data_IF_391355982793
#
_entry.id   IF_391355982793
#
_cell.length_a   1.000
_cell.length_b   1.000
_cell.length_c   1.000
_cell.angle_alpha   90.00
_cell.angle_beta   90.00
_cell.angle_gamma   90.00
#
_symmetry.space_group_name_H-M   'P 1'
#
loop_
_entity.id
_entity.type
_entity.pdbx_description
1 polymer ?
#
# COMPACT_ATOMS: atom_id res chain seq x y z
N UNK A 1 8.44 -1.09 26.85
CA UNK A 1 9.62 -1.57 25.89
C UNK A 1 8.89 -0.86 24.83
N UNK A 2 9.43 0.18 24.43
CA UNK A 2 8.75 0.64 23.05
C UNK A 2 9.85 -0.60 21.52
N UNK A 3 9.84 -1.45 21.74
CA UNK A 3 10.71 -1.94 20.77
C UNK A 3 10.72 -1.20 19.35
N UNK A 4 12.38 -0.83 19.37
CA UNK A 4 12.81 -0.32 18.11
C UNK A 4 13.07 -0.86 17.40
N UNK A 5 11.92 -1.77 16.92
CA UNK A 5 11.89 -2.99 15.67
C UNK A 5 11.58 -1.86 14.49
N UNK A 6 12.60 -2.33 13.47
CA UNK A 6 12.59 -2.23 12.25
C UNK A 6 10.69 -2.44 11.39
N UNK A 7 10.66 -2.14 10.64
CA UNK A 7 9.03 -1.97 10.19
C UNK A 7 9.15 -3.48 9.70
N UNK A 8 7.73 -4.26 9.57
CA UNK A 8 7.95 -5.36 8.86
C UNK A 8 7.48 -5.19 7.32
N UNK A 9 7.79 -6.32 6.81
CA UNK A 9 7.30 -6.21 5.42
C UNK A 9 5.99 -5.89 4.96
N UNK A 10 5.79 -5.03 3.70
CA UNK A 10 4.46 -5.32 3.38
C UNK A 10 3.43 -3.84 4.81
N UNK A 11 3.87 -3.59 5.43
CA UNK A 11 3.27 -2.73 5.96
C UNK A 11 3.11 -1.86 5.50
N UNK A 12 2.31 -1.35 5.20
CA UNK A 12 1.38 0.02 4.52
C UNK A 12 0.59 0.98 5.00
N UNK A 13 0.61 2.17 4.47
CA UNK A 13 -0.13 3.14 5.03
C UNK A 13 -0.70 3.93 3.21
N UNK A 14 -1.81 4.74 3.52
CA UNK A 14 -2.31 5.31 2.38
C UNK A 14 -2.41 7.05 3.25
N UNK A 15 -2.06 7.74 2.35
CA UNK A 15 -1.82 9.06 2.69
C UNK A 15 -2.06 10.49 1.58
N UNK A 16 -2.58 11.09 1.45
CA UNK A 16 -2.75 12.49 0.72
C UNK A 16 -1.55 12.67 0.59
N UNK A 17 -1.12 12.99 -0.94
CA UNK A 17 -0.16 13.52 -1.75
C UNK A 17 -0.28 15.15 -1.32
N UNK A 18 0.73 16.07 -1.70
CA UNK A 18 0.42 17.24 -1.72
C UNK A 18 -0.32 18.10 -2.27
N UNK A 19 -0.82 17.48 -3.37
CA UNK A 19 -2.13 18.06 -3.60
C UNK A 19 -3.22 17.08 -3.84
N UNK A 20 -4.73 18.14 -3.22
CA UNK A 20 -5.96 17.69 -2.82
C UNK A 20 -7.02 16.51 -3.17
N UNK A 21 -6.30 16.06 -4.59
CA UNK A 21 -6.93 15.04 -5.22
C UNK A 21 -6.17 13.77 -5.45
N UNK A 22 -4.60 13.71 -5.17
CA UNK A 22 -3.87 12.58 -5.24
C UNK A 22 -3.78 11.84 -4.00
N UNK A 23 -4.18 10.32 -4.20
CA UNK A 23 -3.35 9.55 -2.93
C UNK A 23 -1.87 8.80 -3.43
N UNK A 24 -1.33 8.66 -1.95
CA UNK A 24 -0.79 7.50 -2.40
C UNK A 24 -0.03 6.60 -1.52
N UNK A 25 -0.20 5.46 -1.77
CA UNK A 25 -0.01 3.46 -0.83
C UNK A 25 1.36 4.03 -0.97
N UNK A 26 1.58 4.16 0.88
CA UNK A 26 3.75 3.86 0.82
C UNK A 26 3.23 2.19 1.58
N UNK A 27 4.32 1.58 0.85
CA UNK A 27 4.80 0.25 1.54
C UNK A 27 5.92 -0.11 2.07
N UNK A 28 6.10 -0.45 3.39
CA UNK A 28 7.90 -0.91 3.69
C UNK A 28 7.87 -2.20 2.86
N UNK A 29 9.21 -2.03 2.18
CA UNK A 29 9.80 -2.96 1.54
C UNK A 29 11.33 -3.52 3.10
N UNK A 30 11.28 -4.72 2.92
CA UNK A 30 12.64 -4.93 3.75
C UNK A 30 13.67 -5.33 3.07
N UNK A 31 13.69 -5.89 1.64
CA UNK A 31 15.00 -6.21 0.67
C UNK A 31 15.55 -4.75 0.71
N UNK A 32 15.17 -3.68 0.58
CA UNK A 32 15.50 -2.22 0.12
C UNK A 32 16.04 -1.78 1.71
N UNK A 33 15.11 -1.90 2.70
CA UNK A 33 14.88 -1.47 4.16
C UNK A 33 14.73 -0.16 3.64
N UNK A 34 13.37 0.69 2.92
CA UNK A 34 12.95 1.36 2.72
C UNK A 34 11.45 1.07 2.35
N UNK A 35 10.91 2.64 2.41
CA UNK A 35 9.11 2.75 1.66
C UNK A 35 9.24 2.86 0.26
N UNK A 36 8.68 2.32 -0.26
CA UNK A 36 8.11 2.18 -1.72
C UNK A 36 6.96 3.23 -1.66
N UNK A 37 6.57 4.16 -3.05
CA UNK A 37 5.94 5.03 -3.05
C UNK A 37 5.23 4.94 -4.17
N UNK A 38 3.58 4.12 -4.05
CA UNK A 38 2.72 4.26 -5.15
C UNK A 38 1.91 5.44 -5.80
N UNK A 39 1.63 5.55 -6.61
CA UNK A 39 0.86 6.72 -7.14
C UNK A 39 -0.93 5.85 -7.14
N UNK A 40 -1.97 5.92 -6.24
CA UNK A 40 -3.13 6.06 -6.06
C UNK A 40 -3.80 6.83 -7.82
N UNK A 41 -4.72 6.16 -8.73
CA UNK A 41 -4.93 6.95 -9.54
C UNK A 41 -6.43 6.19 -9.56
N UNK A 42 -7.24 7.56 -9.64
CA UNK A 42 -8.76 7.37 -9.85
C UNK A 42 -9.63 8.08 -10.99
N UNK A 43 -10.24 7.04 -11.72
CA UNK A 43 -10.47 7.11 -13.12
C UNK A 43 -12.21 6.51 -13.37
N UNK A 44 -13.24 6.75 -13.70
CA UNK A 44 -14.34 6.52 -13.53
C UNK A 44 -14.89 5.55 -12.73
N UNK A 45 -14.48 5.89 -11.48
CA UNK A 45 -14.85 5.30 -10.22
C UNK A 45 -14.31 4.28 -10.19
N UNK A 46 -13.33 4.46 -10.51
CA UNK A 46 -12.21 2.77 -10.13
C UNK A 46 -10.79 3.19 -9.71
N UNK A 47 -9.91 2.41 -8.94
CA UNK A 47 -8.98 2.97 -8.24
C UNK A 47 -8.15 1.78 -8.79
N UNK A 48 -6.65 2.42 -8.94
CA UNK A 48 -5.30 1.37 -9.64
C UNK A 48 -4.25 2.20 -9.56
N UNK A 49 -3.42 0.91 -9.35
CA UNK A 49 -1.96 1.84 -9.33
C UNK A 49 -0.96 1.65 -10.80
N UNK A 50 -1.76 0.97 -11.44
CA UNK A 50 -1.14 0.98 -13.15
C UNK A 50 -2.64 0.80 -13.87
N UNK A 51 -2.53 1.39 -15.32
CA UNK A 51 -3.37 1.30 -15.90
C UNK A 51 -4.46 -0.56 -16.45
N UNK A 52 -3.68 -1.04 -16.52
CA UNK A 52 -3.69 -2.38 -16.68
C UNK A 52 -4.59 -3.25 -15.61
N UNK A 53 -4.26 -3.14 -14.22
CA UNK A 53 -5.01 -3.63 -13.62
C UNK A 53 -6.43 -2.65 -12.42
N UNK A 54 -7.63 -2.62 -12.48
CA UNK A 54 -8.12 -1.64 -12.18
C UNK A 54 -9.20 -2.63 -10.98
N UNK A 55 -9.64 -1.62 -10.15
CA UNK A 55 -10.52 -2.06 -9.00
C UNK A 55 -11.73 -1.04 -8.73
N UNK A 56 -12.84 -1.50 -8.33
CA UNK A 56 -14.27 -1.04 -8.05
C UNK A 56 -13.66 -0.26 -6.50
N UNK A 57 -12.99 -0.37 -5.72
CA UNK A 57 -13.36 0.16 -4.73
C UNK A 57 -11.39 -0.11 -4.18
N UNK A 58 -10.76 0.94 -3.11
CA UNK A 58 -9.99 0.83 -2.34
C UNK A 58 -9.60 -0.52 -1.53
N UNK A 59 -10.81 -1.04 -1.41
CA UNK A 59 -10.79 -2.44 -0.57
C UNK A 59 -10.18 -3.61 -1.71
N UNK A 60 -11.06 -3.35 -2.37
CA UNK A 60 -10.64 -4.50 -3.83
C UNK A 60 -8.99 -4.35 -4.27
N UNK A 61 -8.90 -3.11 -4.43
CA UNK A 61 -6.97 -3.59 -4.48
C UNK A 61 -6.52 -3.78 -3.37
N UNK A 62 -6.54 -3.53 -2.14
CA UNK A 62 -5.93 -4.12 -0.92
C UNK A 62 -5.78 -5.73 -1.13
N UNK A 63 -7.27 -6.26 -1.25
CA UNK A 63 -7.42 -7.02 -1.21
C UNK A 63 -6.41 -8.33 -2.21
N UNK A 64 -6.54 -7.50 -3.47
CA UNK A 64 -6.00 -8.08 -4.91
C UNK A 64 -4.78 -8.16 -4.21
N UNK A 65 -3.88 -6.97 -3.91
CA UNK A 65 -1.86 -7.14 -3.65
C UNK A 65 -1.85 -7.53 -2.38
N UNK A 66 -3.00 -7.93 -1.66
CA UNK A 66 -2.10 -9.06 -0.44
C UNK A 66 -2.18 -9.86 -0.76
N UNK A 67 -2.32 -10.87 -1.48
CA UNK A 67 -2.01 -12.17 -2.34
C UNK A 67 -1.27 -11.96 -3.95
N UNK A 68 -1.28 -10.78 -3.85
CA UNK A 68 -0.32 -10.45 -5.55
C UNK A 68 0.56 -9.41 -5.11
N UNK A 69 1.69 -9.66 -5.64
CA UNK A 69 2.66 -8.59 -5.76
C UNK A 69 2.59 -7.62 -6.10
N UNK A 70 2.90 -5.80 -5.96
CA UNK A 70 2.97 -5.06 -5.94
C UNK A 70 3.70 -4.71 -7.48
N UNK A 71 3.19 -3.99 -8.29
CA UNK A 71 3.74 -3.20 -9.28
C UNK A 71 5.29 -3.44 -9.48
N UNK A 72 6.41 -3.63 -10.41
CA UNK A 72 7.65 -3.37 -10.21
C UNK A 72 8.08 -4.46 -9.01
N UNK A 73 7.67 -5.09 -8.48
CA UNK A 73 8.11 -6.35 -7.33
C UNK A 73 8.52 -7.69 -7.49
N UNK A 74 8.91 -8.35 -7.22
CA UNK A 74 9.03 -9.82 -7.29
C UNK A 74 7.94 -10.57 -6.42
N UNK A 75 7.92 -9.76 -5.29
CA UNK A 75 7.17 -11.04 -4.20
C UNK A 75 6.29 -9.70 -2.79
N UNK A 76 6.85 -8.15 -2.94
CA UNK A 76 6.22 -7.28 -2.15
C UNK A 76 4.93 -6.81 -2.14
N UNK A 77 3.91 -7.91 -0.90
CA UNK A 77 2.12 -7.78 -0.77
C UNK A 77 1.92 -6.69 0.33
N UNK A 78 0.71 -6.50 0.58
CA UNK A 78 -0.03 -5.73 1.45
C UNK A 78 -0.37 -6.70 2.64
N UNK A 79 0.81 -6.58 3.85
CA UNK A 79 0.59 -7.01 4.89
C UNK A 79 -0.55 -6.52 5.48
N UNK A 80 0.19 -5.10 6.74
CA UNK A 80 -0.82 -5.00 7.68
C UNK A 80 -0.73 -3.45 7.30
N UNK A 81 -2.15 -3.11 7.48
CA UNK A 81 -2.19 -1.22 7.90
C UNK A 81 -1.18 -0.70 8.85
N UNK A 82 -0.75 0.37 8.88
CA UNK A 82 -0.01 1.18 9.79
C UNK A 82 -0.78 1.79 10.88
N UNK A 83 -0.92 1.71 11.89
CA UNK A 83 -1.31 2.32 12.92
C UNK A 83 -2.57 1.44 12.93
N UNK A 84 -2.85 0.06 12.78
CA UNK A 84 -3.39 -0.71 13.10
C UNK A 84 -3.34 -1.59 14.26
N UNK A 85 -4.05 -1.25 15.62
CA UNK A 85 -3.93 -1.67 16.64
C UNK A 85 -5.00 -2.83 17.07
N UNK A 86 -4.72 -3.78 17.07
CA UNK A 86 -5.55 -4.85 17.35
C UNK A 86 -6.98 -4.36 18.11
N UNK A 87 -8.10 -4.53 18.32
CA UNK A 87 -8.72 -4.61 19.36
C UNK A 87 -8.56 -5.68 20.04
N UNK A 88 -8.32 -5.37 21.71
CA UNK A 88 -8.17 -5.61 22.79
C UNK A 88 -9.95 -6.55 23.24
#
# INVERSE_FOLDING_TARGET
>A
MESSSSPQDGLYCIRNSGTKTSKVLVVWDVDLCKARNYRLFEEDSRVFLEFEITFASLSALVEHYHSHPLPNHDSLCLQQPYGYIMPR
#
